data_IF_364214961059
#
_entry.id   IF_364214961059
#
_cell.length_a   1.000
_cell.length_b   1.000
_cell.length_c   1.000
_cell.angle_alpha   90.00
_cell.angle_beta   90.00
_cell.angle_gamma   90.00
#
_symmetry.space_group_name_H-M   'P 1'
#
loop_
_entity.id
_entity.type
_entity.pdbx_description
1 polymer ?
#
# COMPACT_ATOMS: atom_id res chain seq x y z
N UNK A 1 -12.54 -15.03 4.56
CA UNK A 1 -12.25 -14.45 3.16
C UNK A 1 -13.16 -13.18 1.72
N UNK A 2 -14.31 -14.30 1.49
CA UNK A 2 -14.84 -13.67 0.49
C UNK A 2 -15.59 -12.54 0.95
N UNK A 3 -15.61 -12.17 2.09
CA UNK A 3 -16.09 -10.97 2.53
C UNK A 3 -15.48 -9.73 2.51
N UNK A 4 -14.35 -9.81 3.20
CA UNK A 4 -12.70 -8.93 2.50
C UNK A 4 -12.82 -9.24 1.34
N UNK A 5 -12.81 -9.77 0.58
CA UNK A 5 -12.75 -9.37 -1.14
C UNK A 5 -13.47 -8.70 -1.48
N UNK A 6 -15.02 -8.75 -0.84
CA UNK A 6 -16.08 -7.92 -1.77
C UNK A 6 -15.72 -6.00 -1.25
N UNK A 7 -15.60 -6.56 -0.06
CA UNK A 7 -14.93 -4.50 0.44
C UNK A 7 -13.76 -4.16 -0.60
N UNK A 8 -12.81 -4.79 -0.61
CA UNK A 8 -11.65 -4.53 -1.96
C UNK A 8 -12.55 -4.28 -3.17
N UNK A 9 -13.06 -5.53 -3.47
CA UNK A 9 -14.18 -4.73 -4.63
C UNK A 9 -14.97 -3.87 -4.87
N UNK A 10 -15.85 -3.13 -3.92
CA UNK A 10 -16.69 -2.12 -3.50
C UNK A 10 -16.12 -1.00 -3.56
N UNK A 11 -14.60 -1.13 -2.85
CA UNK A 11 -13.66 0.19 -3.26
C UNK A 11 -13.25 0.57 -4.51
N UNK A 12 -13.31 -0.69 -5.39
CA UNK A 12 -12.90 -0.46 -7.03
C UNK A 12 -11.67 -1.26 -7.20
N UNK A 13 -11.71 -1.75 -6.35
CA UNK A 13 -9.62 -2.85 -7.04
C UNK A 13 -10.12 -4.05 -7.76
N UNK A 14 -8.88 -3.94 -8.55
CA UNK A 14 -9.10 -5.11 -9.53
C UNK A 14 -8.18 -6.19 -9.70
N UNK A 15 -6.90 -5.88 -8.79
CA UNK A 15 -5.59 -6.25 -8.54
C UNK A 15 -5.12 -6.79 -7.29
N UNK A 16 -4.54 -7.59 -6.38
CA UNK A 16 -4.04 -8.02 -5.46
C UNK A 16 -2.62 -8.40 -5.64
N UNK A 17 -1.41 -8.02 -4.44
CA UNK A 17 -0.54 -8.37 -4.74
C UNK A 17 -0.55 -9.38 -3.27
N UNK A 18 0.17 -10.48 -3.25
CA UNK A 18 -0.19 -11.80 -1.85
C UNK A 18 1.05 -11.40 -0.70
N UNK A 19 1.31 -9.99 -0.69
CA UNK A 19 2.42 -9.52 0.00
C UNK A 19 2.74 -10.02 1.55
N UNK A 20 4.00 -10.86 1.85
CA UNK A 20 4.44 -11.71 1.18
C UNK A 20 5.10 -13.33 0.82
N UNK A 21 4.12 -13.53 0.89
CA UNK A 21 4.00 -15.38 1.17
C UNK A 21 2.93 -15.47 0.06
N UNK A 22 2.75 -16.81 -0.50
CA UNK A 22 2.07 -17.80 -0.94
C UNK A 22 0.73 -17.32 -0.05
N UNK A 23 -0.83 -17.52 -0.78
CA UNK A 23 -2.09 -17.36 0.09
C UNK A 23 -2.53 -18.69 -0.01
N UNK A 24 -3.31 -19.27 0.70
CA UNK A 24 -4.17 -20.16 0.78
C UNK A 24 -4.70 -20.57 -0.46
N UNK A 25 -5.56 -22.07 -1.00
CA UNK A 25 -5.91 -22.57 -2.09
C UNK A 25 -7.77 -21.29 -2.29
N UNK A 26 -8.29 -21.74 -1.40
CA UNK A 26 -9.04 -21.08 -1.59
C UNK A 26 -9.54 -19.18 -1.59
N UNK A 27 -8.02 -18.98 -1.61
CA UNK A 27 -7.85 -17.42 -1.56
C UNK A 27 -7.96 -16.92 -3.54
N UNK A 28 -7.10 -17.86 -4.49
CA UNK A 28 -6.73 -18.11 -5.73
C UNK A 28 -8.51 -18.39 -6.29
N UNK A 29 -9.01 -19.02 -5.95
CA UNK A 29 -10.58 -19.90 -6.02
C UNK A 29 -11.23 -18.67 -5.85
N UNK A 30 -11.34 -17.88 -5.19
CA UNK A 30 -12.15 -16.57 -5.25
C UNK A 30 -11.93 -15.48 -5.96
N UNK A 31 -10.44 -15.37 -6.15
CA UNK A 31 -9.57 -14.33 -6.62
C UNK A 31 -10.11 -14.77 -8.63
N UNK A 32 -10.60 -15.85 -8.83
CA UNK A 32 -10.85 -16.10 -10.10
C UNK A 32 -12.46 -15.84 -10.58
N UNK A 33 -13.54 -16.64 -9.23
CA UNK A 33 -14.83 -15.99 -9.01
C UNK A 33 -15.18 -14.90 -8.99
N UNK A 34 -14.10 -14.06 -8.47
CA UNK A 34 -14.53 -12.69 -8.35
C UNK A 34 -14.17 -11.52 -9.51
N UNK A 35 -13.66 -12.23 -9.90
CA UNK A 35 -12.81 -11.18 -11.33
C UNK A 35 -11.71 -10.23 -10.89
N UNK A 36 -10.42 -11.01 -9.86
CA UNK A 36 -9.69 -10.42 -9.25
C UNK A 36 -8.40 -10.48 -10.19
N UNK A 37 -7.08 -9.80 -10.38
CA UNK A 37 -5.93 -9.76 -11.15
C UNK A 37 -4.81 -10.42 -9.54
N UNK A 38 -4.26 -10.95 -9.84
CA UNK A 38 -3.32 -11.52 -8.74
C UNK A 38 -1.79 -11.68 -8.90
N UNK A 39 -0.61 -10.75 -8.84
CA UNK A 39 0.37 -10.74 -8.26
C UNK A 39 0.61 -11.54 -7.03
N UNK A 40 0.74 -12.94 -7.65
CA UNK A 40 0.96 -13.63 -6.59
C UNK A 40 2.81 -13.97 -6.51
N UNK A 41 3.23 -14.00 -5.14
CA UNK A 41 4.51 -13.82 -4.53
C UNK A 41 4.70 -15.10 -3.36
N UNK A 42 6.05 -15.17 -3.52
CA UNK A 42 6.04 -16.63 -2.98
C UNK A 42 7.44 -16.24 -1.65
N UNK A 43 8.66 -15.26 -1.95
CA UNK A 43 9.46 -14.73 -0.99
C UNK A 43 9.32 -13.15 -0.62
N UNK A 44 9.32 -13.51 0.71
CA UNK A 44 9.84 -12.27 1.27
C UNK A 44 11.32 -11.70 1.69
N UNK A 45 12.48 -12.49 1.71
CA UNK A 45 13.21 -12.13 1.00
C UNK A 45 14.31 -13.96 1.22
N UNK A 46 15.31 -13.63 0.62
CA UNK A 46 15.90 -14.72 -0.26
C UNK A 46 17.16 -14.76 1.26
N UNK A 47 17.69 -13.94 1.35
CA UNK A 47 18.49 -13.90 2.86
C UNK A 47 17.73 -13.52 3.95
N UNK A 48 18.31 -13.35 5.00
CA UNK A 48 17.28 -13.14 6.34
C UNK A 48 17.16 -11.85 6.54
N UNK A 49 15.66 -11.45 6.60
CA UNK A 49 15.62 -10.05 7.21
C UNK A 49 15.18 -9.84 8.40
N UNK A 50 14.44 -11.31 9.28
CA UNK A 50 14.13 -11.32 10.73
C UNK A 50 15.48 -12.17 11.36
N UNK A 51 14.90 -12.35 12.85
CA UNK A 51 16.37 -13.42 13.45
C UNK A 51 16.02 -14.88 13.08
N UNK A 52 14.15 -15.04 12.70
CA UNK A 52 14.01 -16.62 12.40
C UNK A 52 13.14 -16.43 11.32
N UNK A 53 13.30 -16.06 10.53
CA UNK A 53 12.50 -15.63 9.08
C UNK A 53 12.96 -17.15 7.86
N UNK A 54 12.34 -17.46 6.66
CA UNK A 54 12.77 -18.18 6.15
C UNK A 54 13.71 -17.94 5.39
N UNK A 55 14.17 -16.73 5.43
CA UNK A 55 15.37 -16.47 4.62
C UNK A 55 16.88 -16.63 5.63
N UNK A 56 16.33 -16.84 6.54
CA UNK A 56 17.71 -17.43 7.67
C UNK A 56 17.79 -18.60 8.17
N UNK A 57 16.65 -19.16 7.78
CA UNK A 57 16.26 -20.59 8.62
C UNK A 57 17.02 -21.56 7.28
N UNK A 58 16.35 -21.63 5.98
CA UNK A 58 15.90 -22.77 5.17
C UNK A 58 15.77 -21.79 3.83
N UNK A 59 16.16 -20.66 2.96
CA UNK A 59 16.01 -20.48 1.77
C UNK A 59 17.21 -21.44 0.85
N UNK A 60 18.05 -21.35 1.19
CA UNK A 60 19.43 -22.04 0.92
C UNK A 60 18.97 -23.41 0.24
N UNK A 61 18.26 -24.23 1.43
CA UNK A 61 17.89 -25.54 1.33
C UNK A 61 16.58 -25.83 0.38
N UNK A 62 16.00 -25.17 0.46
CA UNK A 62 14.60 -25.54 0.25
C UNK A 62 13.70 -24.37 -1.11
N UNK A 63 14.46 -23.45 -1.58
CA UNK A 63 13.50 -22.58 -2.28
C UNK A 63 13.54 -22.89 -3.67
N UNK A 64 14.00 -24.00 -4.13
CA UNK A 64 13.62 -24.45 -5.53
C UNK A 64 12.37 -25.60 -5.01
N UNK A 65 12.14 -26.51 -4.06
CA UNK A 65 11.13 -26.82 -4.07
C UNK A 65 10.22 -26.58 -3.75
N UNK A 66 10.01 -25.39 -2.97
CA UNK A 66 8.72 -24.79 -2.15
C UNK A 66 8.30 -23.61 -3.41
N UNK A 67 9.55 -23.12 -4.30
CA UNK A 67 8.82 -23.00 -5.56
C UNK A 67 8.61 -23.39 -6.86
N UNK A 68 8.83 -25.25 -6.38
CA UNK A 68 8.39 -25.91 -7.37
C UNK A 68 6.74 -26.14 -7.40
N UNK A 69 6.43 -26.23 -6.10
CA UNK A 69 5.42 -26.23 -5.47
C UNK A 69 4.50 -25.76 -5.47
N UNK A 70 4.61 -24.68 -5.46
CA UNK A 70 3.74 -23.05 -5.51
C UNK A 70 3.23 -22.82 -6.71
N UNK A 71 4.40 -23.26 -7.86
CA UNK A 71 4.00 -23.12 -9.05
C UNK A 71 3.14 -24.06 -9.86
N UNK A 72 3.29 -25.38 -9.47
CA UNK A 72 2.63 -26.46 -10.37
C UNK A 72 0.99 -26.38 -9.39
N UNK A 73 0.56 -25.90 -8.25
CA UNK A 73 -0.47 -25.94 -7.52
C UNK A 73 -1.03 -24.93 -7.98
N UNK A 74 -0.24 -23.30 -8.26
CA UNK A 74 -1.27 -22.43 -8.65
C UNK A 74 -1.28 -21.97 -9.93
N UNK A 75 -0.06 -22.23 -11.04
CA UNK A 75 0.09 -22.23 -12.65
C UNK A 75 -1.30 -22.24 -13.51
N UNK A 76 -2.55 -22.73 -12.58
CA UNK A 76 -3.97 -22.98 -13.45
C UNK A 76 -5.07 -22.01 -13.47
N UNK A 77 -4.71 -20.96 -12.13
CA UNK A 77 -5.74 -20.07 -11.92
C UNK A 77 -5.27 -18.81 -12.90
N UNK A 78 -6.67 -18.18 -13.49
CA UNK A 78 -6.90 -17.10 -14.43
C UNK A 78 -6.17 -16.07 -13.80
N UNK A 79 -6.60 -15.69 -12.51
CA UNK A 79 -5.93 -14.75 -11.75
C UNK A 79 -4.78 -14.33 -11.33
N UNK A 80 -4.29 -15.01 -11.50
CA UNK A 80 -2.75 -14.76 -11.62
C UNK A 80 -2.60 -14.38 -13.33
N UNK A 81 -1.80 -13.18 -13.07
CA UNK A 81 -0.87 -12.85 -13.94
C UNK A 81 0.61 -12.74 -14.05
N UNK A 82 0.85 -12.49 -12.96
CA UNK A 82 2.51 -12.15 -12.61
C UNK A 82 2.54 -12.48 -11.49
N UNK A 83 3.87 -13.33 -11.43
CA UNK A 83 4.98 -13.78 -10.60
C UNK A 83 5.90 -13.13 -9.86
N UNK A 84 5.64 -12.75 -8.12
CA UNK A 84 6.60 -12.10 -7.42
C UNK A 84 7.82 -13.10 -6.77
N UNK A 85 8.87 -13.26 -7.32
CA UNK A 85 9.98 -13.83 -6.62
C UNK A 85 10.28 -13.30 -5.28
N UNK A 86 10.14 -11.93 -5.05
CA UNK A 86 10.93 -11.64 -3.81
C UNK A 86 10.61 -9.94 -3.25
N UNK A 87 11.02 -9.61 -2.03
CA UNK A 87 10.59 -8.54 -1.88
C UNK A 87 12.20 -7.77 -1.23
N UNK A 88 11.90 -7.05 -1.62
CA UNK A 88 13.19 -5.74 -0.77
C UNK A 88 14.27 -6.55 -0.35
N UNK A 89 14.95 -7.32 -1.19
CA UNK A 89 16.01 -8.22 -1.27
C UNK A 89 17.25 -8.38 -2.21
N UNK A 90 18.03 -9.31 -2.08
CA UNK A 90 19.18 -8.94 -3.36
C UNK A 90 19.77 -10.13 -3.43
N UNK A 91 20.53 -10.20 -4.48
CA UNK A 91 21.45 -11.84 -4.58
C UNK A 91 21.33 -11.95 -5.93
N UNK A 92 22.41 -13.00 -6.58
CA UNK A 92 22.47 -12.95 -7.36
C UNK A 92 21.40 -14.31 -8.28
N UNK A 93 20.84 -15.09 -7.21
CA UNK A 93 19.95 -16.48 -7.14
C UNK A 93 18.70 -15.92 -8.25
N UNK A 94 18.36 -14.35 -8.24
CA UNK A 94 17.41 -14.07 -8.86
C UNK A 94 18.02 -14.70 -10.48
N UNK A 95 18.72 -14.95 -11.00
CA UNK A 95 18.79 -15.66 -12.10
C UNK A 95 19.01 -16.79 -12.26
N UNK A 96 18.64 -17.60 -11.35
CA UNK A 96 17.94 -18.92 -10.86
C UNK A 96 16.82 -19.22 -10.60
N UNK A 97 15.66 -18.82 -9.39
CA UNK A 97 14.71 -18.20 -9.58
C UNK A 97 14.33 -18.00 -10.77
N UNK A 98 14.16 -16.75 -11.65
CA UNK A 98 13.62 -16.25 -13.00
C UNK A 98 13.62 -17.51 -13.69
N UNK A 99 15.15 -18.31 -14.19
CA UNK A 99 14.80 -19.14 -15.16
C UNK A 99 14.02 -20.26 -14.67
N UNK A 100 14.33 -20.73 -13.52
CA UNK A 100 13.19 -22.04 -12.91
C UNK A 100 11.60 -21.74 -13.27
N UNK A 101 11.26 -20.70 -12.86
CA UNK A 101 9.82 -19.61 -12.92
C UNK A 101 9.72 -20.03 -14.34
N UNK A 102 10.54 -19.39 -15.13
CA UNK A 102 9.86 -19.68 -16.71
C UNK A 102 9.80 -20.93 -16.94
N UNK A 103 10.91 -21.67 -16.34
CA UNK A 103 10.68 -23.61 -16.79
C UNK A 103 9.29 -24.46 -16.56
N UNK A 104 8.75 -23.81 -15.37
CA UNK A 104 7.57 -24.31 -14.85
C UNK A 104 6.55 -23.43 -15.37
N UNK A 105 6.48 -22.35 -15.49
CA UNK A 105 5.34 -21.72 -16.49
C UNK A 105 6.12 -20.56 -17.40
N UNK A 106 6.04 -20.83 -18.28
CA UNK A 106 6.85 -20.09 -19.78
C UNK A 106 5.48 -18.81 -19.80
N UNK A 107 4.20 -18.75 -19.39
CA UNK A 107 3.10 -18.28 -19.92
C UNK A 107 3.06 -16.78 -19.09
N UNK A 108 3.68 -16.68 -17.97
CA UNK A 108 3.90 -15.44 -17.30
C UNK A 108 4.99 -14.85 -16.64
N UNK A 109 4.54 -13.40 -17.00
CA UNK A 109 5.81 -12.34 -16.62
C UNK A 109 6.03 -13.00 -15.27
N UNK A 110 7.29 -12.34 -14.55
CA UNK A 110 7.88 -12.36 -13.33
C UNK A 110 8.79 -11.04 -13.00
N UNK A 111 8.35 -10.66 -11.90
CA UNK A 111 8.40 -9.79 -11.23
C UNK A 111 9.31 -9.94 -9.66
N UNK A 112 9.79 -8.70 -9.03
CA UNK A 112 9.60 -8.78 -7.64
C UNK A 112 9.93 -7.35 -7.14
N UNK A 113 9.77 -6.92 -6.00
CA UNK A 113 9.77 -5.59 -5.36
C UNK A 113 11.01 -5.23 -4.88
N UNK A 114 11.30 -4.63 -5.71
CA UNK A 114 12.58 -3.48 -5.28
C UNK A 114 13.97 -4.94 -5.17
N UNK A 115 14.06 -6.12 -5.96
CA UNK A 115 14.60 -7.05 -5.68
C UNK A 115 15.12 -7.45 -7.00
N UNK A 116 16.96 -7.23 -7.24
CA UNK A 116 17.25 -7.29 -8.47
C UNK A 116 16.90 -7.20 -10.17
N UNK A 117 16.33 -6.72 -9.73
CA UNK A 117 15.27 -5.83 -10.97
C UNK A 117 15.77 -6.11 -12.99
N UNK A 118 17.27 -6.17 -12.78
CA UNK A 118 17.95 -6.51 -13.85
C UNK A 118 17.41 -7.97 -14.46
N UNK A 119 17.45 -8.75 -13.39
CA UNK A 119 16.82 -10.39 -14.17
C UNK A 119 15.30 -10.48 -13.88
N UNK A 120 14.36 -9.29 -14.00
CA UNK A 120 12.82 -9.38 -13.87
C UNK A 120 12.69 -9.37 -15.45
N UNK A 121 11.18 -10.01 -15.45
CA UNK A 121 10.47 -9.36 -16.95
C UNK A 121 10.29 -7.73 -16.47
N UNK A 122 9.07 -7.88 -15.90
CA UNK A 122 8.84 -6.41 -15.00
C UNK A 122 9.78 -5.73 -14.21
N UNK A 123 9.64 -4.62 -14.36
CA UNK A 123 10.27 -3.71 -13.60
C UNK A 123 9.45 -2.99 -12.06
N UNK A 124 10.15 -3.70 -11.12
CA UNK A 124 8.83 -3.46 -9.73
C UNK A 124 9.80 -2.68 -8.56
N UNK A 125 9.27 -1.61 -8.14
CA UNK A 125 9.84 -0.94 -7.62
C UNK A 125 8.61 -0.34 -6.45
N UNK A 126 9.03 -0.66 -5.05
CA UNK A 126 8.65 -0.39 -4.24
C UNK A 126 8.66 1.29 -3.41
N UNK A 127 8.46 1.78 -2.11
CA UNK A 127 8.45 3.12 -2.03
C UNK A 127 9.66 4.15 -2.70
N UNK A 128 10.74 3.39 -3.44
CA UNK A 128 11.82 4.16 -3.98
C UNK A 128 10.89 5.09 -5.65
N UNK A 129 9.48 4.19 -5.54
CA UNK A 129 8.57 4.93 -6.64
C UNK A 129 7.96 5.97 -6.28
N UNK A 130 7.83 6.62 -5.07
CA UNK A 130 7.91 7.63 -4.11
C UNK A 130 8.37 8.80 -4.45
N UNK A 131 9.57 8.82 -4.95
CA UNK A 131 10.28 9.91 -4.73
C UNK A 131 10.01 10.62 -5.88
N UNK A 132 10.09 12.13 -6.31
CA UNK A 132 10.05 13.02 -7.23
C UNK A 132 11.27 12.56 -8.13
N UNK A 133 12.70 11.95 -7.94
CA UNK A 133 13.64 11.47 -8.41
C UNK A 133 13.19 10.55 -9.00
N UNK A 134 12.40 9.72 -8.80
CA UNK A 134 11.84 8.42 -9.23
C UNK A 134 11.48 8.78 -11.19
N UNK A 135 10.78 9.66 -11.33
CA UNK A 135 10.10 10.39 -12.43
C UNK A 135 10.91 11.43 -12.97
N UNK A 136 12.18 11.54 -12.24
CA UNK A 136 13.04 12.47 -13.43
C UNK A 136 13.74 11.93 -14.33
N UNK A 137 14.54 10.36 -13.86
CA UNK A 137 15.24 9.49 -14.70
C UNK A 137 14.58 9.12 -15.65
N UNK A 138 15.68 8.73 -16.50
CA UNK A 138 15.88 7.77 -17.50
C UNK A 138 14.98 6.32 -17.49
N UNK A 139 14.24 5.82 -18.20
CA UNK A 139 13.39 4.58 -18.13
C UNK A 139 13.37 3.57 -18.33
N UNK A 140 13.50 2.49 -17.78
CA UNK A 140 14.14 1.49 -18.00
C UNK A 140 12.92 1.03 -19.49
N UNK A 141 13.33 0.13 -20.22
CA UNK A 141 12.82 -0.48 -21.60
C UNK A 141 12.07 -1.43 -20.96
N UNK A 142 12.16 -2.24 -20.01
CA UNK A 142 10.72 -2.94 -19.51
C UNK A 142 9.52 -2.14 -18.47
N UNK A 143 8.32 -3.17 -19.11
CA UNK A 143 7.20 -2.69 -18.46
C UNK A 143 7.64 -2.16 -17.01
N UNK A 144 6.84 -1.28 -16.24
CA UNK A 144 7.12 -0.97 -15.00
C UNK A 144 5.79 -1.10 -14.41
N UNK A 145 5.29 -1.35 -12.84
CA UNK A 145 4.43 -1.84 -11.86
C UNK A 145 5.36 -1.27 -10.50
N UNK A 146 4.49 -0.08 -10.02
CA UNK A 146 4.84 0.03 -8.19
C UNK A 146 4.27 -1.12 -7.55
N UNK A 147 5.40 -2.15 -7.21
CA UNK A 147 4.99 -3.70 -6.37
C UNK A 147 4.37 -3.10 -5.02
N UNK A 148 4.83 -1.75 -4.45
CA UNK A 148 4.47 -1.37 -2.84
C UNK A 148 4.65 0.38 -2.99
N UNK A 149 3.12 1.24 -3.66
CA UNK A 149 2.94 2.60 -3.21
C UNK A 149 1.57 2.81 -3.50
N UNK A 150 1.45 3.67 -2.74
CA UNK A 150 1.84 4.86 -2.30
C UNK A 150 1.86 3.94 -0.31
N UNK A 151 2.88 4.65 0.31
CA UNK A 151 3.24 4.44 1.84
C UNK A 151 2.07 6.02 2.53
N UNK A 152 0.96 5.53 2.76
CA UNK A 152 0.22 6.49 3.37
C UNK A 152 -0.46 6.07 4.98
N UNK A 153 -0.67 6.84 5.52
CA UNK A 153 -1.62 5.84 7.56
C UNK A 153 -2.41 6.95 7.62
N UNK A 154 -3.49 6.05 8.24
CA UNK A 154 -4.19 6.82 8.57
C UNK A 154 -5.16 5.70 9.34
N UNK A 155 -5.76 6.87 10.56
CA UNK A 155 -6.03 6.19 11.79
C UNK A 155 -8.03 6.37 11.50
N UNK A 156 -8.68 5.17 11.41
CA UNK A 156 -10.16 5.28 11.30
C UNK A 156 -10.66 6.85 12.32
N UNK A 157 -11.64 8.32 11.64
CA UNK A 157 -12.45 9.07 12.35
C UNK A 157 -11.35 9.90 13.38
N UNK A 158 -10.41 9.55 12.61
CA UNK A 158 -8.87 10.60 13.08
C UNK A 158 -8.68 12.05 12.49
N UNK A 159 -8.45 12.67 12.90
CA UNK A 159 -8.04 13.93 12.08
C UNK A 159 -6.78 14.88 12.32
N UNK A 160 -6.30 15.73 11.63
CA UNK A 160 -5.24 16.45 11.89
C UNK A 160 -5.27 17.58 10.60
N UNK A 161 -5.20 18.63 10.69
CA UNK A 161 -5.04 19.60 9.58
C UNK A 161 -3.28 19.80 9.28
N UNK A 162 -2.92 19.70 9.98
CA UNK A 162 -1.17 19.65 9.65
C UNK A 162 -1.37 18.31 9.02
N UNK A 163 -0.38 18.83 7.68
CA UNK A 163 0.79 17.85 7.05
C UNK A 163 1.73 16.96 7.69
N UNK A 164 1.73 15.67 8.22
CA UNK A 164 2.94 15.02 8.52
C UNK A 164 3.55 13.63 7.53
N UNK A 165 4.76 13.76 7.74
CA UNK A 165 5.85 13.02 7.14
C UNK A 165 6.16 12.17 7.89
N UNK A 166 6.60 10.98 8.03
CA UNK A 166 6.98 9.86 8.84
C UNK A 166 8.69 10.42 9.20
N UNK A 167 9.50 10.67 7.82
CA UNK A 167 10.58 10.87 7.84
C UNK A 167 11.19 12.55 7.88
N UNK A 168 9.90 13.56 7.82
CA UNK A 168 10.19 14.71 8.29
C UNK A 168 10.12 14.55 6.96
N UNK A 169 9.55 16.59 6.88
CA UNK A 169 9.70 17.31 5.31
C UNK A 169 10.50 18.79 5.57
N UNK A 170 11.16 18.95 4.52
CA UNK A 170 11.60 18.56 3.92
C UNK A 170 12.49 17.35 4.33
N UNK A 171 12.51 16.24 3.12
CA UNK A 171 13.94 15.58 3.45
C UNK A 171 14.36 15.39 1.95
N UNK A 172 15.42 15.13 2.04
CA UNK A 172 16.55 15.60 0.97
C UNK A 172 16.90 13.89 0.14
N UNK A 173 16.73 12.83 1.01
CA UNK A 173 17.03 11.32 0.56
C UNK A 173 16.07 10.70 0.63
N UNK A 174 14.58 11.42 1.05
CA UNK A 174 13.28 10.94 0.63
C UNK A 174 12.86 11.68 -0.74
N UNK A 175 13.25 12.56 -0.91
CA UNK A 175 12.59 13.47 -1.56
C UNK A 175 11.30 13.93 -2.44
N UNK A 176 10.34 13.68 -0.97
CA UNK A 176 9.19 14.04 -0.75
C UNK A 176 8.38 14.82 -1.57
N UNK A 177 6.83 14.49 -2.12
CA UNK A 177 5.99 15.43 -2.58
C UNK A 177 5.67 16.18 -1.84
N UNK A 178 5.57 17.51 -2.34
CA UNK A 178 4.90 19.06 -0.87
C UNK A 178 3.62 18.46 -1.23
N UNK A 179 3.13 18.65 0.41
CA UNK A 179 1.45 19.14 0.51
C UNK A 179 1.34 19.85 1.41
N UNK A 180 0.57 20.84 1.09
CA UNK A 180 0.58 22.27 2.11
C UNK A 180 -0.33 21.93 3.32
N UNK A 181 -0.07 22.64 4.38
CA UNK A 181 -1.15 22.17 5.80
C UNK A 181 -2.55 22.83 5.17
N UNK A 182 -3.44 22.03 5.64
CA UNK A 182 -5.34 22.41 5.82
C UNK A 182 -5.74 23.84 6.26
N UNK A 183 -4.28 23.82 7.49
CA UNK A 183 -4.74 25.29 8.11
C UNK A 183 -3.56 25.60 8.86
N UNK A 184 -3.71 27.34 8.84
CA UNK A 184 -2.70 27.80 9.78
C UNK A 184 -2.17 27.74 10.88
N UNK A 185 -3.02 26.90 11.46
CA UNK A 185 -2.69 26.43 13.07
C UNK A 185 -3.44 24.88 13.02
N UNK A 186 -2.83 24.22 13.99
CA UNK A 186 -3.13 22.53 14.18
C UNK A 186 -4.94 22.64 14.94
N UNK A 187 -5.82 22.50 14.30
CA UNK A 187 -7.34 22.07 14.71
C UNK A 187 -7.64 21.32 15.60
N UNK A 188 -7.31 20.14 15.22
CA UNK A 188 -7.77 18.61 15.94
C UNK A 188 -6.26 18.34 17.08
N UNK A 189 -6.35 18.12 18.16
CA UNK A 189 -5.99 17.62 19.22
C UNK A 189 -6.22 16.61 20.22
N UNK A 190 -6.79 15.38 19.40
CA UNK A 190 -7.16 14.15 19.92
C UNK A 190 -6.43 13.45 20.33
N UNK A 191 -5.60 13.47 21.73
CA UNK A 191 -4.96 12.68 21.66
C UNK A 191 -5.02 12.02 22.71
N UNK A 192 -5.02 10.46 22.39
CA UNK A 192 -5.12 9.24 23.70
C UNK A 192 -3.83 8.86 25.00
N UNK A 193 -3.05 9.66 24.66
CA UNK A 193 -2.55 10.23 25.61
C UNK A 193 -1.55 11.25 25.81
N UNK A 194 -1.47 11.91 26.57
CA UNK A 194 -0.21 13.57 26.56
C UNK A 194 1.06 12.81 26.47
N UNK A 195 1.83 14.35 25.62
CA UNK A 195 2.84 13.83 24.57
C UNK A 195 4.09 13.41 26.20
N UNK A 196 3.96 13.75 26.73
CA UNK A 196 5.44 13.53 27.52
C UNK A 196 5.18 12.11 28.05
N UNK A 197 4.07 11.35 28.07
CA UNK A 197 4.18 9.93 27.88
C UNK A 197 4.95 9.11 26.98
N UNK A 198 4.53 10.23 25.87
CA UNK A 198 5.22 9.36 24.46
C UNK A 198 6.64 9.14 24.23
N UNK A 199 7.62 7.50 24.46
CA UNK A 199 8.48 7.12 24.06
C UNK A 199 9.07 7.05 23.22
N UNK A 200 8.03 7.51 21.91
CA UNK A 200 8.14 7.27 19.93
C UNK A 200 7.63 8.21 19.75
N UNK A 201 8.14 9.35 18.92
CA UNK A 201 7.57 10.47 17.75
C UNK A 201 6.12 10.00 16.89
N UNK A 202 6.24 8.66 16.96
CA UNK A 202 5.00 7.98 16.59
C UNK A 202 4.22 7.85 16.99
N UNK A 203 3.87 7.53 18.43
CA UNK A 203 3.01 6.85 19.29
C UNK A 203 1.74 8.10 19.16
N UNK A 204 1.34 8.66 18.04
CA UNK A 204 0.18 9.43 18.20
C UNK A 204 -0.90 8.73 16.58
N UNK A 205 -2.41 8.77 16.82
CA UNK A 205 -3.06 8.32 15.56
C UNK A 205 -2.41 9.38 14.36
N UNK A 206 -3.00 8.63 13.45
CA UNK A 206 -2.64 9.54 12.05
C UNK A 206 -3.82 9.85 11.34
N UNK A 207 -3.95 11.34 10.83
CA UNK A 207 -5.10 11.86 10.62
C UNK A 207 -5.75 10.80 8.98
N UNK A 208 -7.14 10.84 8.92
CA UNK A 208 -7.89 10.06 7.72
C UNK A 208 -7.73 11.05 7.26
N UNK A 209 -7.25 12.46 6.72
CA UNK A 209 -7.17 13.25 5.68
C UNK A 209 -6.30 12.90 4.66
N UNK A 210 -5.36 12.94 3.55
CA UNK A 210 -5.06 12.81 2.98
C UNK A 210 -3.36 13.13 2.93
N UNK A 211 -3.21 13.39 4.06
CA UNK A 211 -2.03 14.29 4.59
C UNK A 211 -0.95 13.81 5.38
N UNK A 212 -0.88 12.47 6.13
CA UNK A 212 -0.31 11.76 6.68
C UNK A 212 0.56 10.61 5.97
N UNK A 213 1.85 10.76 5.67
CA UNK A 213 2.66 10.09 4.38
C UNK A 213 3.83 9.81 5.00
N UNK A 214 4.36 9.01 3.81
CA UNK A 214 6.24 8.56 4.38
C UNK A 214 6.35 9.47 2.75
N UNK A 215 5.91 9.94 1.85
CA UNK A 215 6.67 10.40 0.52
C UNK A 215 5.57 11.26 -0.03
N UNK A 216 4.78 10.33 -0.46
CA UNK A 216 3.64 11.01 -1.46
C UNK A 216 2.19 11.13 -1.19
N UNK A 217 1.27 11.72 -1.40
CA UNK A 217 -0.33 11.50 -0.60
C UNK A 217 -0.49 10.54 -1.57
N UNK A 218 -1.84 9.84 -1.28
CA UNK A 218 -2.48 9.02 -2.00
C UNK A 218 -2.89 9.35 -3.41
N UNK A 219 -3.69 10.84 -3.13
CA UNK A 219 -4.10 11.56 -4.34
C UNK A 219 -2.71 11.79 -5.59
N UNK A 220 -1.85 12.48 -4.85
CA UNK A 220 -0.57 12.31 -5.67
C UNK A 220 0.19 10.81 -6.36
N UNK A 221 0.14 10.00 -5.83
CA UNK A 221 0.38 8.97 -6.20
C UNK A 221 -0.25 8.35 -7.38
N UNK A 222 -1.74 8.07 -7.42
CA UNK A 222 -2.55 7.94 -8.46
C UNK A 222 -2.64 9.26 -9.71
N UNK A 223 -2.52 10.04 -9.26
CA UNK A 223 -1.97 11.16 -10.59
C UNK A 223 -1.27 10.92 -11.53
N UNK A 224 -0.15 10.62 -10.73
CA UNK A 224 1.05 10.14 -11.70
C UNK A 224 1.09 9.01 -11.99
N UNK A 225 0.07 8.04 -11.27
CA UNK A 225 -0.16 6.64 -12.55
C UNK A 225 -1.21 6.74 -13.93
N UNK A 226 -2.38 7.40 -13.34
CA UNK A 226 -2.66 7.86 -14.22
C UNK A 226 -2.86 8.45 -15.69
N UNK A 227 -1.80 9.52 -14.97
CA UNK A 227 -1.09 10.52 -16.29
C UNK A 227 0.48 10.18 -16.83
N UNK A 228 0.91 9.31 -16.40
CA UNK A 228 1.67 8.23 -16.76
C UNK A 228 1.66 7.06 -17.76
N UNK A 229 1.51 7.45 -19.12
CA UNK A 229 0.91 5.78 -20.11
C UNK A 229 1.76 4.70 -19.72
N UNK A 230 3.28 4.45 -19.15
CA UNK A 230 4.23 3.54 -18.80
C UNK A 230 3.92 3.32 -17.46
N UNK A 231 3.21 4.06 -16.43
CA UNK A 231 2.70 3.35 -15.56
C UNK A 231 1.53 2.37 -15.27
N UNK A 232 2.07 1.28 -15.56
CA UNK A 232 0.86 -0.04 -15.06
C UNK A 232 0.31 -0.33 -14.51
N UNK A 233 0.47 0.06 -13.09
CA UNK A 233 -0.49 0.38 -12.20
C UNK A 233 0.48 0.43 -10.63
N UNK A 234 -0.17 0.41 -9.50
CA UNK A 234 0.49 -0.03 -7.97
C UNK A 234 -0.27 -0.26 -7.20
N UNK A 235 0.30 -1.42 -6.02
CA UNK A 235 -0.14 -2.13 -5.24
C UNK A 235 0.08 -1.14 -3.96
N UNK A 236 -0.89 -0.49 -3.52
CA UNK A 236 -0.71 0.42 -2.10
C UNK A 236 -0.23 -0.40 -1.04
N UNK A 237 0.46 0.08 -0.30
CA UNK A 237 0.45 -0.60 1.21
C UNK A 237 -0.50 0.00 2.52
N UNK A 238 -1.43 -0.58 2.38
CA UNK A 238 -2.10 -1.42 2.50
C UNK A 238 -3.92 -1.40 1.89
N UNK A 239 -4.35 -2.88 1.65
CA UNK A 239 -5.77 -2.70 1.18
C UNK A 239 -6.07 -2.48 2.71
N UNK A 240 -6.28 -3.92 3.70
CA UNK A 240 -6.64 -3.55 5.50
C UNK A 240 -5.26 -3.43 6.13
N UNK A 241 -6.00 -3.25 7.28
CA UNK A 241 -4.62 -3.04 8.11
C UNK A 241 -4.67 -4.14 8.50
N UNK A 242 -3.01 -4.58 9.33
CA UNK A 242 -3.20 -5.90 9.50
C UNK A 242 -2.12 -6.20 10.89
N UNK A 243 -2.49 -7.28 11.43
CA UNK A 243 -1.39 -7.12 12.83
C UNK A 243 0.18 -7.07 12.93
N UNK A 244 0.84 -6.61 14.02
CA UNK A 244 1.89 -6.21 13.64
C UNK A 244 2.65 -4.59 13.10
N UNK A 245 4.16 -5.29 12.98
CA UNK A 245 4.46 -3.87 12.24
C UNK A 245 4.26 -2.06 13.04
N UNK A 246 3.30 -2.20 14.41
CA UNK A 246 3.25 -0.95 14.83
C UNK A 246 4.32 -0.20 15.04
N UNK A 247 5.58 -0.45 15.28
CA UNK A 247 6.43 0.48 15.11
C UNK A 247 7.01 0.97 14.36
N UNK A 248 6.53 0.87 12.61
CA UNK A 248 6.21 0.79 11.68
C UNK A 248 5.97 2.69 11.84
N UNK A 249 4.31 2.03 11.92
CA UNK A 249 3.63 3.69 11.83
C UNK A 249 2.98 4.07 13.20
N UNK A 250 3.18 3.81 14.09
CA UNK A 250 2.29 4.12 15.73
C UNK A 250 3.50 4.49 16.79
N UNK A 251 5.10 3.42 16.45
CA UNK A 251 5.89 3.30 17.83
C UNK A 251 5.94 2.45 18.21
N UNK A 252 4.98 1.50 18.08
CA UNK A 252 4.88 0.05 19.07
C UNK A 252 4.20 0.16 19.97
N UNK A 253 4.47 -0.34 21.02
CA UNK A 253 3.64 -0.89 22.16
C UNK A 253 3.13 0.68 22.74
N UNK A 254 1.72 0.85 22.74
CA UNK A 254 0.80 -0.12 23.16
C UNK A 254 0.32 -0.59 21.89
N UNK A 255 0.69 0.19 20.58
CA UNK A 255 -0.35 0.08 19.27
C UNK A 255 0.37 -1.24 18.99
N UNK A 256 -0.37 -1.91 18.22
CA UNK A 256 -0.43 -3.86 17.88
C UNK A 256 -0.64 -4.12 16.40
N UNK A 257 -1.08 -2.63 15.73
CA UNK A 257 -1.16 -2.62 14.53
C UNK A 257 -0.81 -2.22 13.60
N UNK A 258 -0.24 -2.53 12.00
CA UNK A 258 -0.26 -1.68 11.58
C UNK A 258 -1.69 -1.01 10.42
N UNK A 259 -1.73 0.27 11.24
CA UNK A 259 -2.58 1.17 10.84
C UNK A 259 -2.55 2.47 9.31
N UNK A 260 -2.08 1.50 8.03
CA UNK A 260 -1.90 2.12 6.86
C UNK A 260 -3.16 1.71 6.15
N UNK A 261 -3.95 0.71 5.76
CA UNK A 261 -5.21 0.45 5.34
C UNK A 261 -6.50 1.03 5.09
N UNK A 262 -6.73 1.15 3.87
CA UNK A 262 -8.05 1.79 3.47
C UNK A 262 -9.39 1.49 4.24
N UNK A 263 -9.12 0.31 4.67
CA UNK A 263 -10.08 -0.39 5.88
C UNK A 263 -9.38 -0.73 6.94
N UNK A 264 -9.93 -0.46 8.26
CA UNK A 264 -9.38 -1.32 9.18
C UNK A 264 -9.29 -2.53 9.69
N UNK A 265 -8.72 -3.28 10.72
CA UNK A 265 -8.56 -4.74 10.60
C UNK A 265 -10.33 -5.32 10.75
N UNK A 266 -11.19 -4.42 11.31
CA UNK A 266 -12.43 -4.95 11.45
C UNK A 266 -13.15 -4.88 10.53
N UNK A 267 -12.56 -4.68 9.16
CA UNK A 267 -13.64 -3.74 7.93
C UNK A 267 -14.26 -2.82 7.77
N UNK A 268 -13.81 -1.43 8.67
CA UNK A 268 -14.66 -0.64 8.47
C UNK A 268 -13.72 0.54 7.71
N UNK A 269 -14.59 0.81 6.82
CA UNK A 269 -14.14 1.91 5.72
C UNK A 269 -13.31 3.07 6.63
N UNK A 270 -12.48 3.74 6.06
CA UNK A 270 -12.09 4.81 6.17
C UNK A 270 -11.71 6.13 5.24
N UNK A 271 -11.96 7.14 5.99
CA UNK A 271 -12.12 8.12 4.36
C UNK A 271 -11.61 7.77 3.06
N UNK A 272 -9.74 7.12 3.31
CA UNK A 272 -9.40 6.63 1.96
C UNK A 272 -9.67 5.78 1.18
N UNK A 273 -10.79 4.85 1.55
CA UNK A 273 -11.63 3.94 1.12
C UNK A 273 -12.39 4.81 -0.01
N UNK A 274 -12.79 5.93 0.21
CA UNK A 274 -13.68 6.58 -0.43
C UNK A 274 -13.11 7.74 -1.65
N UNK A 275 -11.78 7.88 -1.22
CA UNK A 275 -10.98 8.40 -2.64
C UNK A 275 -10.89 7.12 -3.34
N UNK A 276 -10.19 6.14 -3.33
CA UNK A 276 -10.16 5.11 -4.14
C UNK A 276 -11.24 4.80 -5.03
N UNK A 277 -12.76 4.75 -4.14
CA UNK A 277 -13.66 4.13 -4.07
C UNK A 277 -14.43 5.85 -5.88
N UNK A 278 -13.97 6.82 -5.01
CA UNK A 278 -14.09 7.79 -6.17
C UNK A 278 -13.39 8.12 -7.74
N UNK A 279 -12.01 7.19 -7.35
CA UNK A 279 -11.44 7.46 -8.93
C UNK A 279 -11.16 5.59 -9.28
N UNK A 280 -11.73 5.40 -9.20
CA UNK A 280 -12.10 3.47 -9.91
C UNK A 280 -12.98 2.94 -9.77
N UNK A 281 -14.14 3.80 -9.20
CA UNK A 281 -15.41 3.16 -9.68
C UNK A 281 -15.91 4.06 -10.89
N UNK A 282 -17.85 3.85 -11.21
CA UNK A 282 -18.23 4.51 -12.08
C UNK A 282 -19.32 5.57 -11.35
N UNK A 283 -19.73 4.47 -10.29
CA UNK A 283 -20.96 4.58 -9.51
C UNK A 283 -20.96 5.81 -8.86
N UNK A 284 -22.29 6.71 -8.64
CA UNK A 284 -21.99 8.14 -8.19
C UNK A 284 -22.15 7.71 -7.12
N UNK A 285 -21.12 8.77 -6.05
CA UNK A 285 -21.27 8.81 -4.81
C UNK A 285 -20.79 10.08 -4.44
N UNK A 286 -20.60 10.11 -3.16
CA UNK A 286 -20.38 11.55 -2.14
C UNK A 286 -19.67 10.89 -1.02
N UNK A 287 -18.91 11.19 -0.26
CA UNK A 287 -18.53 11.14 0.57
C UNK A 287 -17.77 12.46 1.53
N UNK A 288 -17.97 12.43 2.78
CA UNK A 288 -17.88 13.84 3.65
C UNK A 288 -16.92 13.77 4.94
N UNK A 289 -15.45 14.37 4.36
CA UNK A 289 -14.67 14.34 5.88
C UNK A 289 -14.60 15.61 6.59
N UNK A 290 -14.38 16.01 7.48
CA UNK A 290 -14.44 15.13 9.01
C UNK A 290 -15.86 15.02 9.06
N UNK A 291 -16.25 13.94 10.11
CA UNK A 291 -17.55 14.46 11.15
C UNK A 291 -18.14 15.86 11.49
N UNK A 292 -19.12 16.11 11.77
CA UNK A 292 -19.35 17.68 12.21
C UNK A 292 -19.68 17.48 13.73
N UNK A 293 -19.21 16.62 14.98
CA UNK A 293 -19.44 16.72 16.29
C UNK A 293 -17.95 17.15 16.91
N UNK A 294 -17.62 18.30 17.10
CA UNK A 294 -16.55 18.98 17.64
C UNK A 294 -17.00 19.17 19.61
N UNK A 295 -17.51 19.33 19.87
CA UNK A 295 -17.31 19.56 21.64
C UNK A 295 -16.42 20.34 21.99
N UNK A 296 -15.14 20.11 22.07
CA UNK A 296 -13.89 20.58 22.45
C UNK A 296 -13.60 21.82 21.88
N UNK A 297 -13.83 22.02 20.45
CA UNK A 297 -13.55 23.09 19.75
C UNK A 297 -14.45 24.36 20.18
N UNK A 298 -13.94 25.36 19.87
CA UNK A 298 -14.57 27.14 20.30
C UNK A 298 -15.97 27.00 19.66
N UNK A 299 -16.71 27.89 19.70
CA UNK A 299 -17.33 28.39 18.37
C UNK A 299 -16.76 29.11 17.82
N UNK A 300 -17.13 29.39 16.09
CA UNK A 300 -16.62 29.99 15.30
C UNK A 300 -15.41 29.22 14.73
N UNK A 301 -15.04 28.29 15.27
CA UNK A 301 -13.77 27.62 14.70
C UNK A 301 -14.13 27.12 13.30
N UNK A 302 -13.01 27.38 12.37
CA UNK A 302 -13.45 26.89 11.11
C UNK A 302 -12.65 25.90 10.63
N UNK A 303 -13.54 24.64 10.30
CA UNK A 303 -13.01 23.14 9.76
C UNK A 303 -13.13 23.50 8.02
N UNK A 304 -11.87 22.85 7.67
CA UNK A 304 -11.88 21.78 6.16
C UNK A 304 -12.31 20.89 6.08
N UNK A 305 -13.98 21.36 5.47
CA UNK A 305 -14.38 20.07 4.87
C UNK A 305 -13.93 19.37 3.61
N UNK A 306 -13.74 18.40 3.13
CA UNK A 306 -13.63 17.57 2.22
C UNK A 306 -14.78 17.06 1.66
N UNK A 307 -14.82 16.90 0.17
CA UNK A 307 -15.93 16.58 -0.40
C UNK A 307 -14.79 15.62 -1.48
N UNK A 308 -15.12 14.03 -1.12
CA UNK A 308 -14.68 12.91 -2.51
C UNK A 308 -15.96 12.64 -2.76
N UNK A 309 -15.90 12.70 -4.49
CA UNK A 309 -17.08 12.73 -5.45
C UNK A 309 -16.56 12.27 -6.37
N UNK A 310 -17.63 11.19 -7.49
CA UNK A 310 -17.29 10.85 -8.68
C UNK A 310 -17.99 11.33 -9.89
N UNK A 311 -18.61 12.79 -9.55
CA UNK A 311 -19.28 13.53 -10.26
C UNK A 311 -18.65 15.04 -10.42
N UNK A 312 -18.91 15.83 -11.34
CA UNK A 312 -18.61 16.97 -11.93
C UNK A 312 -18.81 18.38 -10.86
N UNK A 313 -19.62 18.20 -9.63
CA UNK A 313 -20.33 19.53 -9.33
C UNK A 313 -21.32 18.84 -8.41
N UNK A 314 -21.02 19.89 -7.18
CA UNK A 314 -21.81 19.90 -5.71
C UNK A 314 -22.23 21.15 -6.14
N UNK A 315 -23.60 21.17 -5.56
CA UNK A 315 -24.51 22.50 -5.27
C UNK A 315 -24.96 22.41 -3.88
N UNK A 316 -24.12 23.51 -3.40
CA UNK A 316 -24.30 23.91 -2.00
C UNK A 316 -25.93 24.63 -2.14
N UNK A 317 -27.01 24.37 -1.41
CA UNK A 317 -28.21 25.27 -1.16
C UNK A 317 -28.00 26.23 -0.31
#
# INVERSE_FOLDING_TARGET
MKWKLSLLKEMGVNAIRTAHNPAPPMFYDLCDEMGFLVMDEIFDGWMRKAKMDYGAQAFNDWWERDMTEWLERNRNHPSIIIYSLGNETKGEIAKELVAKCHQLDPSRLVTSGHSASEYMDVFGVNGGSEKQGFYQKERPLKPFVATEAPHTWQTRGYYRTKTWFRDGYPNKGQQPFALPDLTQEEVFSYEWAPRDQWVNRKQHFNSSYDNAMVRISARKNWELMRDLPWYSGHFRWTGFDYYGEASYVHGGWPFRLFMGGALDVAGFEKDLFYFYQSQWTKKPMVHILPHWTHPTLDKGTEIPVWYILTAMRLSFL
#
